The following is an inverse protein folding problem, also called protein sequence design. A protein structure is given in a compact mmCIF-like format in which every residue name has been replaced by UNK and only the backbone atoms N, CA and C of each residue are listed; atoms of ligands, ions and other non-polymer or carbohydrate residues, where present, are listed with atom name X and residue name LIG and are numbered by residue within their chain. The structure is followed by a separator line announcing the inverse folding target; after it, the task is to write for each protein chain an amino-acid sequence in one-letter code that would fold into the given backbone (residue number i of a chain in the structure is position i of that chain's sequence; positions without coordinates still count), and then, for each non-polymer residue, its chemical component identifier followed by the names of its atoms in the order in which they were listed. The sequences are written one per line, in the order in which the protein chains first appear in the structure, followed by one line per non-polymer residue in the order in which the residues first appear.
data_IF_794140179837
#
_entry.id   IF_794140179837
#
_cell.length_a   1.000
_cell.length_b   1.000
_cell.length_c   1.000
_cell.angle_alpha   90.00
_cell.angle_beta   90.00
_cell.angle_gamma   90.00
#
_symmetry.space_group_name_H-M   'P 1'
#
loop_
_entity.id
_entity.type
_entity.pdbx_description
1 polymer ?
#
# COMPACT_ATOMS: atom_id res chain seq x y z
N UNK A 1 -17.20 2.91 3.69
CA UNK A 1 -17.61 2.81 2.79
C UNK A 1 -17.33 3.57 1.26
N UNK A 2 -17.96 4.70 1.41
CA UNK A 2 -18.45 5.54 0.31
C UNK A 2 -16.97 6.29 -0.13
N UNK A 3 -15.62 6.26 0.37
CA UNK A 3 -14.45 6.10 0.00
C UNK A 3 -14.08 4.86 -1.13
N UNK A 4 -14.53 3.72 -0.42
CA UNK A 4 -14.50 2.63 -1.34
C UNK A 4 -14.54 2.76 -2.64
N UNK A 5 -16.25 2.78 -2.43
CA UNK A 5 -16.83 2.63 -3.59
C UNK A 5 -16.30 3.71 -4.52
N UNK A 6 -15.98 5.48 -4.54
CA UNK A 6 -15.07 6.18 -4.84
C UNK A 6 -14.46 5.60 -5.87
N UNK A 7 -13.34 5.38 -4.76
CA UNK A 7 -11.99 4.65 -5.57
C UNK A 7 -12.60 3.94 -6.14
N UNK A 8 -13.55 2.98 -6.19
CA UNK A 8 -13.53 1.86 -7.02
C UNK A 8 -14.41 2.17 -8.46
N UNK A 9 -15.24 3.00 -8.42
CA UNK A 9 -15.56 4.01 -9.48
C UNK A 9 -14.82 4.32 -10.63
N UNK A 10 -13.83 5.65 -10.08
CA UNK A 10 -12.83 6.23 -10.21
C UNK A 10 -11.69 5.13 -11.06
N UNK A 11 -10.95 4.10 -10.43
CA UNK A 11 -10.69 3.24 -10.61
C UNK A 11 -11.05 2.11 -12.06
N UNK A 12 -12.00 1.77 -11.55
CA UNK A 12 -12.86 1.18 -13.22
C UNK A 12 -12.37 2.20 -14.83
N UNK A 13 -12.92 3.56 -14.15
CA UNK A 13 -13.37 4.30 -15.17
C UNK A 13 -11.32 4.99 -15.77
N UNK A 14 -10.68 4.93 -14.86
CA UNK A 14 -9.74 5.45 -15.50
C UNK A 14 -8.70 4.35 -16.12
N UNK A 15 -9.07 3.27 -15.21
CA UNK A 15 -8.18 2.03 -16.15
C UNK A 15 -9.11 1.27 -17.30
N UNK A 16 -9.91 1.79 -17.69
CA UNK A 16 -10.94 1.36 -18.55
C UNK A 16 -10.47 0.98 -19.56
N UNK A 17 -9.47 2.18 -20.48
CA UNK A 17 -8.73 2.64 -22.02
C UNK A 17 -7.78 1.18 -21.59
N UNK A 18 -7.27 1.05 -20.66
CA UNK A 18 -5.82 0.25 -21.02
C UNK A 18 -6.76 -1.31 -20.72
N UNK A 19 -7.70 -1.98 -20.16
CA UNK A 19 -7.96 -3.18 -20.05
C UNK A 19 -9.16 -3.37 -21.01
N UNK A 20 -9.84 -2.47 -21.36
CA UNK A 20 -11.07 -2.74 -22.17
C UNK A 20 -11.28 -1.61 -23.38
N UNK A 21 -10.89 -0.85 -23.91
CA UNK A 21 -10.23 -0.03 -25.03
C UNK A 21 -10.18 -0.63 -26.29
N UNK A 22 -10.23 -0.18 -27.62
CA UNK A 22 -10.00 -0.25 -28.34
C UNK A 22 -8.33 -1.16 -28.70
N UNK A 23 -7.40 -0.54 -28.11
CA UNK A 23 -5.94 -0.74 -28.13
C UNK A 23 -5.47 -1.65 -26.90
N UNK A 24 -6.44 -2.14 -26.26
CA UNK A 24 -5.89 -2.64 -25.22
C UNK A 24 -5.15 -3.74 -25.46
N UNK A 25 -3.85 -3.91 -24.34
CA UNK A 25 -3.02 -5.06 -24.67
C UNK A 25 -2.92 -5.35 -23.43
N UNK A 26 -3.26 -5.91 -22.00
CA UNK A 26 -2.51 -5.69 -20.98
C UNK A 26 -2.23 -7.18 -20.94
N UNK A 27 -0.89 -6.99 -20.18
CA UNK A 27 -0.11 -8.63 -19.90
C UNK A 27 -0.78 -9.35 -18.85
N UNK A 28 -0.35 -10.42 -18.34
CA UNK A 28 -0.62 -11.07 -17.24
C UNK A 28 -0.38 -10.39 -15.88
N UNK A 29 0.89 -9.90 -15.98
CA UNK A 29 0.98 -9.07 -14.77
C UNK A 29 -0.13 -7.75 -14.45
N UNK A 30 -0.38 -7.11 -15.42
CA UNK A 30 -1.59 -6.32 -15.49
C UNK A 30 -2.46 -6.74 -14.73
N UNK A 31 -3.11 -7.71 -15.30
CA UNK A 31 -4.81 -8.50 -14.95
C UNK A 31 -3.98 -8.75 -13.50
N UNK A 32 -3.05 -9.42 -12.92
CA UNK A 32 -2.37 -9.76 -11.82
C UNK A 32 -2.81 -8.66 -11.07
N UNK A 33 -1.72 -7.32 -11.27
CA UNK A 33 -2.34 -6.25 -10.29
C UNK A 33 -3.34 -5.50 -9.59
N UNK A 34 -4.03 -5.44 -11.21
CA UNK A 34 -5.55 -4.74 -11.17
C UNK A 34 -6.06 -5.50 -10.58
N UNK A 35 -6.56 -6.99 -10.39
CA UNK A 35 -7.28 -8.22 -9.95
C UNK A 35 -6.95 -8.09 -8.41
N UNK A 36 -5.63 -7.81 -7.35
CA UNK A 36 -4.99 -7.62 -6.21
C UNK A 36 -5.81 -6.45 -5.74
N UNK A 37 -5.70 -5.24 -6.59
CA UNK A 37 -6.05 -3.93 -6.10
C UNK A 37 -8.03 -4.13 -5.75
N UNK A 38 -8.27 -4.81 -6.83
CA UNK A 38 -10.00 -4.58 -6.52
C UNK A 38 -10.21 -5.75 -5.18
N UNK A 39 -9.79 -7.13 -5.70
CA UNK A 39 -10.10 -7.92 -4.42
C UNK A 39 -9.44 -7.05 -3.31
N UNK A 40 -8.47 -6.45 -3.03
CA UNK A 40 -8.33 -5.37 -1.54
C UNK A 40 -9.34 -4.38 -1.45
N UNK A 41 -9.81 -3.65 -2.67
CA UNK A 41 -11.20 -2.79 -2.39
C UNK A 41 -12.35 -3.69 -2.16
N UNK A 42 -12.41 -5.04 -2.16
CA UNK A 42 -13.98 -6.01 -2.24
C UNK A 42 -13.59 -6.38 -0.53
N UNK A 43 -12.17 -6.75 -0.49
CA UNK A 43 -12.23 -7.16 0.71
C UNK A 43 -12.51 -5.91 1.93
N UNK A 44 -11.94 -4.81 1.78
CA UNK A 44 -12.22 -3.50 2.70
C UNK A 44 -13.74 -3.67 2.91
N UNK A 45 -14.27 -3.35 1.39
CA UNK A 45 -16.00 -3.41 1.46
C UNK A 45 -16.82 -4.18 2.61
N UNK A 46 -16.44 -5.65 2.22
CA UNK A 46 -16.88 -6.62 3.35
C UNK A 46 -16.57 -6.36 4.41
N UNK A 47 -15.06 -6.15 4.63
CA UNK A 47 -15.08 -5.98 6.18
C UNK A 47 -15.59 -4.55 6.59
N UNK A 48 -15.81 -3.57 6.31
CA UNK A 48 -16.86 -2.40 6.61
C UNK A 48 -17.88 -2.89 6.57
N UNK A 49 -18.56 -3.94 5.79
CA UNK A 49 -19.96 -3.84 6.14
C UNK A 49 -20.52 -4.77 7.16
N UNK A 50 -19.38 -5.65 7.29
CA UNK A 50 -19.58 -6.68 8.31
C UNK A 50 -19.47 -5.77 9.42
N UNK A 51 -18.79 -4.86 9.86
CA UNK A 51 -18.04 -3.82 11.18
C UNK A 51 -19.82 -3.16 11.47
N UNK A 52 -20.55 -2.86 10.53
CA UNK A 52 -21.88 -1.56 9.90
C UNK A 52 -22.59 -2.73 10.77
N UNK A 53 -23.12 -3.84 10.26
CA UNK A 53 -24.15 -5.33 10.55
C UNK A 53 -23.89 -5.42 12.18
N UNK A 54 -22.46 -4.96 12.83
CA UNK A 54 -22.07 -5.85 14.27
C UNK A 54 -21.77 -7.33 14.03
N UNK A 55 -21.03 -7.75 12.72
CA UNK A 55 -20.93 -9.30 12.78
C UNK A 55 -19.45 -9.39 13.10
N UNK A 56 -19.48 -9.20 14.16
CA UNK A 56 -17.64 -9.46 15.09
C UNK A 56 -16.71 -10.61 14.49
N UNK A 57 -17.71 -11.40 14.63
CA UNK A 57 -17.01 -13.10 14.48
C UNK A 57 -17.04 -13.06 13.08
N UNK A 58 -17.73 -13.26 11.94
CA UNK A 58 -17.42 -13.07 10.84
C UNK A 58 -16.15 -11.84 10.13
N UNK A 59 -16.61 -10.22 10.77
CA UNK A 59 -15.25 -9.45 10.55
C UNK A 59 -13.61 -10.48 10.83
N UNK A 60 -13.65 -10.89 12.12
CA UNK A 60 -12.17 -11.16 12.12
C UNK A 60 -11.86 -12.58 11.80
N UNK A 61 -12.78 -13.85 11.47
CA UNK A 61 -12.49 -14.81 10.18
C UNK A 61 -12.22 -13.87 8.87
N UNK A 62 -12.85 -13.13 8.52
CA UNK A 62 -12.48 -12.49 7.01
C UNK A 62 -11.49 -11.83 7.29
N UNK A 63 -11.05 -10.97 8.54
CA UNK A 63 -9.66 -10.64 8.29
C UNK A 63 -8.61 -11.91 8.24
N UNK A 64 -8.19 -12.95 8.21
CA UNK A 64 -7.43 -13.65 8.14
C UNK A 64 -6.92 -13.70 6.50
N UNK A 65 -8.40 -13.35 5.99
CA UNK A 65 -7.73 -13.24 4.10
C UNK A 65 -6.85 -11.99 3.84
N UNK A 66 -6.81 -11.14 4.90
CA UNK A 66 -5.94 -9.62 4.66
C UNK A 66 -4.43 -10.06 5.07
N UNK A 67 -3.96 -11.50 5.70
CA UNK A 67 -2.70 -11.72 5.82
C UNK A 67 -2.43 -12.41 4.54
N UNK A 68 -3.16 -12.97 3.50
CA UNK A 68 -2.48 -13.16 1.89
C UNK A 68 -2.81 -12.05 1.03
N UNK A 69 -3.99 -11.49 1.01
CA UNK A 69 -4.33 -10.26 -0.01
C UNK A 69 -3.50 -8.92 0.04
N UNK A 70 -3.20 -8.72 1.29
CA UNK A 70 -1.78 -7.78 1.65
C UNK A 70 -0.86 -7.94 1.02
N UNK A 71 -0.28 -8.51 1.14
CA UNK A 71 1.46 -9.39 0.76
C UNK A 71 1.11 -9.98 -0.48
N UNK A 72 -0.01 -10.28 -1.14
CA UNK A 72 0.03 -10.46 -2.36
C UNK A 72 -0.35 -9.08 -3.29
N UNK A 73 -0.95 -8.14 -2.89
CA UNK A 73 -1.22 -6.91 -3.06
C UNK A 73 0.69 -5.87 -3.29
N UNK A 74 1.10 -6.02 -2.07
CA UNK A 74 2.26 -5.68 -2.59
C UNK A 74 3.44 -6.07 -3.11
N UNK A 75 3.09 -7.55 -3.18
CA UNK A 75 4.23 -8.55 -4.03
C UNK A 75 3.81 -8.18 -5.66
N UNK A 76 2.42 -8.12 -5.82
CA UNK A 76 1.72 -7.69 -7.68
C UNK A 76 2.54 -6.35 -8.18
N UNK A 77 2.41 -5.23 -6.91
CA UNK A 77 2.99 -3.68 -6.91
C UNK A 77 4.49 -3.98 -7.53
N UNK A 78 5.42 -4.53 -6.63
CA UNK A 78 6.97 -4.73 -6.68
C UNK A 78 7.03 -5.12 -8.20
N UNK A 79 6.20 -6.59 -8.44
CA UNK A 79 5.92 -6.86 -9.68
C UNK A 79 6.05 -6.14 -11.01
N UNK A 80 5.07 -5.28 -10.81
CA UNK A 80 4.71 -4.13 -11.99
C UNK A 80 5.56 -3.18 -11.81
N UNK A 81 6.40 -2.65 -10.91
CA UNK A 81 7.28 -1.57 -10.65
C UNK A 81 8.60 -2.55 -11.45
N UNK A 82 8.60 -3.50 -11.52
CA UNK A 82 10.32 -4.37 -12.16
C UNK A 82 10.04 -4.06 -13.60
N UNK A 83 8.82 -4.52 -13.95
CA UNK A 83 8.13 -4.43 -15.57
C UNK A 83 8.42 -3.19 -15.99
N UNK A 84 8.16 -1.98 -15.24
CA UNK A 84 7.75 -0.57 -15.59
C UNK A 84 9.39 -0.46 -15.73
N UNK A 85 10.50 -0.76 -15.06
CA UNK A 85 11.73 -0.09 -15.13
C UNK A 85 11.88 -1.12 -16.35
N UNK A 86 12.35 -2.57 -16.50
CA UNK A 86 12.54 -3.31 -17.59
C UNK A 86 12.10 -2.66 -18.77
N UNK A 87 10.88 -2.57 -19.26
CA UNK A 87 10.66 -2.01 -20.27
C UNK A 87 10.55 -0.79 -20.30
N UNK A 88 10.92 0.41 -19.79
CA UNK A 88 11.39 1.79 -20.05
C UNK A 88 13.24 1.20 -20.48
N UNK A 89 14.19 0.10 -20.09
CA UNK A 89 15.15 -0.24 -20.46
C UNK A 89 15.96 -0.63 -21.54
N UNK A 90 14.65 -0.98 -22.28
CA UNK A 90 14.31 -2.35 -23.29
C UNK A 90 14.30 -1.30 -24.45
N UNK A 91 13.23 -0.57 -24.40
CA UNK A 91 12.79 0.86 -25.30
C UNK A 91 13.61 2.06 -25.55
N UNK A 92 14.38 2.13 -24.45
CA UNK A 92 15.19 3.46 -24.20
C UNK A 92 14.73 4.34 -23.95
N UNK A 93 13.40 4.76 -23.63
CA UNK A 93 12.49 5.73 -23.04
C UNK A 93 12.80 5.71 -21.70
N UNK A 94 12.27 6.92 -20.95
CA UNK A 94 12.64 7.14 -19.44
C UNK A 94 11.58 6.86 -18.91
N UNK A 95 11.30 6.02 -17.75
CA UNK A 95 9.95 5.65 -16.80
C UNK A 95 10.09 7.19 -15.90
N UNK A 96 9.00 7.63 -16.69
CA UNK A 96 8.45 8.85 -15.95
C UNK A 96 7.81 8.42 -14.50
N UNK A 97 7.56 7.50 -14.09
CA UNK A 97 6.65 6.61 -12.86
C UNK A 97 7.49 6.09 -11.88
N UNK A 98 8.87 6.14 -12.35
CA UNK A 98 9.81 4.70 -11.91
C UNK A 98 9.87 5.18 -10.01
N UNK A 99 9.59 6.44 -9.23
CA UNK A 99 10.07 6.96 -8.48
C UNK A 99 8.60 6.84 -7.93
N UNK A 100 7.43 7.13 -8.35
CA UNK A 100 6.27 6.95 -8.08
C UNK A 100 6.13 5.46 -7.90
N UNK A 101 6.32 4.73 -9.01
CA UNK A 101 5.91 3.16 -8.19
C UNK A 101 6.84 2.99 -7.37
N UNK A 102 8.37 3.13 -6.75
CA UNK A 102 9.13 2.25 -5.97
C UNK A 102 8.43 3.12 -4.57
N UNK A 103 8.50 4.49 -4.85
CA UNK A 103 7.89 4.82 -2.95
C UNK A 103 6.42 4.50 -3.09
N UNK A 104 5.47 4.48 -3.93
CA UNK A 104 4.25 3.69 -3.61
C UNK A 104 3.63 2.54 -3.22
N UNK A 105 5.18 1.37 -3.83
CA UNK A 105 5.11 -0.13 -3.17
C UNK A 105 5.98 -0.05 -2.24
N UNK A 106 6.80 0.20 -1.46
CA UNK A 106 7.26 0.57 -0.30
C UNK A 106 6.21 1.25 0.90
N UNK A 107 5.38 2.40 0.66
CA UNK A 107 4.47 3.06 1.28
C UNK A 107 3.28 2.08 1.66
N UNK A 108 2.60 1.71 0.18
CA UNK A 108 1.81 0.23 1.05
C UNK A 108 2.02 -0.62 1.97
N UNK A 109 3.32 -1.28 1.49
CA UNK A 109 4.18 -2.34 2.54
C UNK A 109 4.07 -1.39 3.68
N UNK A 110 4.89 -0.56 4.01
CA UNK A 110 4.56 0.36 5.27
C UNK A 110 3.50 0.61 6.29
N UNK A 111 2.11 0.63 5.58
CA UNK A 111 0.66 1.28 5.72
C UNK A 111 -0.08 -0.13 6.29
N UNK A 112 0.61 -1.59 5.80
CA UNK A 112 -0.17 -2.85 5.49
C UNK A 112 0.65 -3.16 7.26
N UNK A 113 1.99 -2.87 7.04
CA UNK A 113 2.96 -3.73 8.52
C UNK A 113 2.24 -2.35 9.80
N UNK A 114 2.03 -1.16 9.35
CA UNK A 114 1.96 -0.79 10.82
C UNK A 114 -0.24 -0.89 10.79
N UNK A 115 -0.40 -1.27 10.23
CA UNK A 115 -1.86 -1.70 10.52
C UNK A 115 -2.08 -2.88 11.35
N UNK A 116 -1.63 -3.81 11.32
CA UNK A 116 -1.14 -5.14 11.75
C UNK A 116 -0.19 -4.83 12.66
N UNK A 117 0.56 -3.63 12.81
CA UNK A 117 1.39 -3.68 14.04
C UNK A 117 0.45 -2.99 15.52
N UNK A 118 -0.16 -2.04 14.70
CA UNK A 118 -1.06 -1.29 15.61
C UNK A 118 -2.63 -1.70 15.68
N UNK A 119 -2.96 -3.36 15.20
CA UNK A 119 -4.19 -3.81 15.33
C UNK A 119 -4.90 -3.93 16.50
N UNK A 120 -4.01 -3.53 17.91
CA UNK A 120 -4.99 -3.01 19.16
C UNK A 120 -5.77 -1.80 19.18
N UNK A 121 -5.17 -0.82 18.07
CA UNK A 121 -5.74 0.18 18.49
C UNK A 121 -6.98 0.47 17.10
N UNK A 122 -7.96 0.01 17.45
CA UNK A 122 -9.21 -0.23 16.50
C UNK A 122 -9.34 0.71 15.20
N UNK A 123 -9.00 2.17 15.75
CA UNK A 123 -9.79 3.31 15.13
C UNK A 123 -8.55 3.34 14.55
N UNK A 124 -7.65 3.43 14.30
CA UNK A 124 -6.08 3.28 13.68
C UNK A 124 -5.98 2.45 12.75
N UNK A 125 -6.51 1.22 13.31
CA UNK A 125 -5.91 -0.04 12.48
C UNK A 125 -7.04 0.53 10.91
N UNK A 126 -8.19 0.32 11.46
CA UNK A 126 -9.17 0.69 10.42
C UNK A 126 -8.74 1.97 9.28
N UNK A 127 -8.32 3.14 10.05
CA UNK A 127 -7.62 4.27 9.33
C UNK A 127 -6.67 4.20 8.38
N UNK A 128 -5.47 3.34 8.90
CA UNK A 128 -4.72 2.53 8.06
C UNK A 128 -5.20 1.87 7.14
N UNK A 129 -5.41 0.63 7.05
CA UNK A 129 -6.23 -0.37 6.19
C UNK A 129 -7.08 0.92 5.34
N UNK A 130 -7.46 1.53 5.36
CA UNK A 130 -8.63 2.42 4.41
C UNK A 130 -8.03 3.09 3.98
N UNK A 131 -6.36 4.02 4.58
CA UNK A 131 -5.99 4.75 3.43
C UNK A 131 -5.10 4.45 2.65
N UNK A 132 -5.04 2.93 2.58
CA UNK A 132 -4.26 2.23 1.04
C UNK A 132 -5.35 2.74 0.16
N UNK A 133 -6.77 3.18 0.17
CA UNK A 133 -6.93 4.06 -0.73
C UNK A 133 -6.82 4.87 -1.64
N UNK A 134 -6.10 5.67 -0.72
CA UNK A 134 -5.54 6.78 -0.73
C UNK A 134 -4.42 6.69 -2.31
N UNK A 135 -3.90 6.11 -1.92
CA UNK A 135 -2.71 5.13 -2.87
C UNK A 135 -3.09 4.58 -4.53
N UNK A 136 -4.65 4.12 -4.57
CA UNK A 136 -4.79 4.12 -5.37
C UNK A 136 -5.96 4.91 -6.52
N UNK A 137 -6.32 5.39 -5.43
CA UNK A 137 -6.86 6.97 -6.26
C UNK A 137 -6.00 7.89 -6.69
N UNK A 138 -4.66 7.89 -6.28
CA UNK A 138 -3.90 8.88 -7.84
C UNK A 138 -3.70 8.33 -8.90
N UNK A 139 -3.29 7.88 -9.17
CA UNK A 139 -3.47 6.64 -10.60
C UNK A 139 -5.07 6.71 -11.07
N UNK A 140 -5.80 6.17 -10.48
CA UNK A 140 -6.88 6.59 -11.01
C UNK A 140 -7.52 7.73 -11.27
N UNK A 141 -7.49 8.90 -10.25
CA UNK A 141 -7.81 10.17 -10.71
C UNK A 141 -6.76 10.54 -12.05
N UNK A 142 -5.73 10.26 -11.94
CA UNK A 142 -4.81 10.78 -12.93
C UNK A 142 -5.33 10.03 -14.45
N UNK A 143 -5.79 8.83 -15.13
CA UNK A 143 -6.19 8.30 -15.66
C UNK A 143 -7.44 8.66 -16.18
N UNK A 144 -8.47 8.81 -15.26
CA UNK A 144 -9.81 9.25 -15.48
C UNK A 144 -9.76 10.70 -16.10
N UNK A 145 -9.06 11.71 -15.28
CA UNK A 145 -8.68 12.90 -15.93
C UNK A 145 -8.43 13.11 -17.32
N UNK A 146 -7.26 12.38 -17.81
CA UNK A 146 -6.88 12.50 -19.13
C UNK A 146 -7.79 11.40 -20.75
N UNK A 147 -8.58 10.68 -19.46
CA UNK A 147 -9.68 9.83 -20.45
C UNK A 147 -10.83 10.55 -20.93
N UNK A 148 -11.39 11.17 -19.77
CA UNK A 148 -12.69 11.58 -19.85
C UNK A 148 -12.53 13.12 -19.62
N UNK A 149 -11.64 13.95 -19.48
CA UNK A 149 -11.86 15.13 -18.61
C UNK A 149 -11.23 16.02 -19.88
N UNK A 150 -12.03 16.68 -20.93
CA UNK A 150 -11.40 17.34 -22.50
C UNK A 150 -10.20 18.33 -21.91
N UNK A 151 -9.79 19.04 -20.92
CA UNK A 151 -9.19 19.75 -20.84
C UNK A 151 -7.68 19.49 -20.44
N UNK A 152 -7.80 17.95 -20.09
CA UNK A 152 -6.41 16.98 -19.45
C UNK A 152 -6.07 15.83 -20.83
N UNK A 153 -6.58 15.77 -21.85
CA UNK A 153 -7.04 14.74 -22.63
C UNK A 153 -5.60 15.58 -23.51
N UNK A 154 -4.49 14.27 -23.70
CA UNK A 154 -3.28 14.05 -24.39
C UNK A 154 -3.65 13.83 -26.33
N UNK A 155 -3.38 14.24 -26.71
CA UNK A 155 -3.85 14.14 -28.08
C UNK A 155 -2.28 14.13 -29.08
N UNK A 156 -1.39 14.49 -28.51
CA UNK A 156 -0.27 14.63 -29.28
C UNK A 156 0.95 15.11 -28.66
N UNK A 157 2.03 15.30 -28.95
CA UNK A 157 3.35 16.00 -28.45
C UNK A 157 3.22 17.17 -27.97
N UNK A 158 2.21 18.03 -28.58
CA UNK A 158 1.92 19.48 -28.75
C UNK A 158 1.18 19.51 -27.11
N UNK A 159 0.31 18.39 -26.62
CA UNK A 159 -0.59 18.67 -25.47
C UNK A 159 0.27 17.92 -24.71
N UNK A 160 1.28 16.83 -24.17
CA UNK A 160 1.86 16.45 -23.43
C UNK A 160 1.69 17.49 -22.09
N UNK A 161 2.42 18.61 -22.08
CA UNK A 161 1.50 19.58 -20.91
C UNK A 161 0.85 19.47 -20.24
N UNK A 162 -0.26 18.83 -20.35
CA UNK A 162 -1.82 18.20 -19.68
C UNK A 162 -1.45 17.49 -19.29
N UNK A 163 -0.41 16.50 -19.18
CA UNK A 163 0.19 15.05 -18.44
C UNK A 163 0.43 16.01 -17.06
N UNK A 164 1.32 16.97 -17.23
CA UNK A 164 1.37 17.35 -15.71
C UNK A 164 0.17 18.60 -14.53
N UNK A 165 -0.33 18.58 -15.62
CA UNK A 165 -1.59 19.53 -15.10
C UNK A 165 -2.63 18.17 -14.66
N UNK A 166 -2.85 17.39 -14.92
CA UNK A 166 -3.87 15.61 -14.72
C UNK A 166 -3.12 15.73 -13.59
N UNK A 167 -1.88 15.40 -13.12
CA UNK A 167 -1.02 14.91 -12.02
C UNK A 167 -1.36 15.69 -10.57
N UNK A 168 -0.91 17.21 -11.09
CA UNK A 168 -1.28 18.49 -10.32
C UNK A 168 -2.99 18.44 -9.76
N UNK A 169 -3.65 18.44 -10.93
CA UNK A 169 -5.47 18.41 -10.26
C UNK A 169 -5.86 17.25 -9.52
N UNK A 170 -5.13 15.72 -9.65
CA UNK A 170 -5.57 14.81 -8.99
C UNK A 170 -4.69 14.64 -7.56
N UNK A 171 -3.38 15.23 -7.69
CA UNK A 171 -3.15 15.61 -5.98
C UNK A 171 -3.87 16.57 -5.22
N UNK A 172 -4.61 17.74 -6.03
CA UNK A 172 -5.36 18.25 -5.09
C UNK A 172 -6.72 18.10 -4.84
N UNK A 173 -7.24 17.32 -5.47
CA UNK A 173 -8.22 16.42 -5.40
C UNK A 173 -8.28 15.63 -3.98
N UNK A 174 -6.68 15.22 -3.85
CA UNK A 174 -7.07 13.72 -3.06
C UNK A 174 -6.67 14.66 -1.74
N UNK A 175 -5.57 15.43 -1.96
CA UNK A 175 -5.67 16.63 -1.17
C UNK A 175 -6.90 17.28 0.17
N UNK A 176 -7.69 17.56 -0.72
CA UNK A 176 -9.42 18.14 -0.48
C UNK A 176 -9.63 16.96 0.56
N UNK A 177 -9.82 15.29 -0.13
CA UNK A 177 -10.80 14.52 0.60
C UNK A 177 -9.34 14.04 1.24
N UNK A 178 -8.24 14.14 1.53
CA UNK A 178 -7.90 13.69 3.06
C UNK A 178 -7.71 14.54 3.68
N UNK A 179 -7.93 16.33 3.62
CA UNK A 179 -8.08 17.01 4.58
C UNK A 179 -9.46 16.91 5.10
N UNK A 180 -9.89 16.77 4.48
CA UNK A 180 -11.75 16.17 5.11
C UNK A 180 -11.70 14.92 5.87
N UNK A 181 -11.26 13.92 5.53
CA UNK A 181 -11.58 13.13 5.94
C UNK A 181 -10.51 13.05 7.38
N UNK A 182 -9.67 13.64 7.44
CA UNK A 182 -8.45 14.05 8.91
C UNK A 182 -9.36 15.26 9.64
N UNK A 183 -9.70 16.01 9.53
CA UNK A 183 -11.04 17.17 9.88
C UNK A 183 -11.59 16.58 10.45
N UNK A 184 -12.16 15.23 9.84
CA UNK A 184 -13.58 14.33 10.99
C UNK A 184 -13.41 13.56 12.40
N UNK A 185 -11.72 13.29 12.23
CA UNK A 185 -11.44 12.92 13.60
C UNK A 185 -9.71 13.01 13.68
N UNK A 186 -9.33 13.89 13.91
CA UNK A 186 -7.97 14.21 13.74
C UNK A 186 -6.86 13.46 14.21
N UNK A 187 -7.36 12.79 15.48
CA UNK A 187 -6.48 11.14 16.32
C UNK A 187 -6.22 10.48 15.44
N UNK A 188 -7.15 10.25 15.07
CA UNK A 188 -7.35 8.79 14.25
C UNK A 188 -7.14 8.64 12.95
N UNK A 189 -7.38 9.57 12.04
CA UNK A 189 -7.16 9.54 10.72
C UNK A 189 -6.29 10.33 9.81
N UNK A 190 -4.84 10.17 10.98
CA UNK A 190 -3.51 10.85 10.38
C UNK A 190 -3.19 10.05 9.22
N UNK A 191 -3.54 8.42 9.22
CA UNK A 191 -2.89 7.58 8.42
C UNK A 191 -3.37 8.04 6.76
N UNK A 192 -4.41 9.05 6.51
CA UNK A 192 -4.84 9.53 5.25
C UNK A 192 -3.66 10.38 4.69
N UNK A 193 -3.67 11.29 5.45
CA UNK A 193 -2.21 12.47 5.54
C UNK A 193 -0.91 11.92 5.72
N UNK A 194 -0.29 10.68 6.08
CA UNK A 194 0.34 9.61 5.89
C UNK A 194 0.63 9.33 4.34
N UNK A 195 -0.54 8.78 3.83
CA UNK A 195 -0.93 8.30 3.10
C UNK A 195 -0.26 9.00 1.44
N UNK A 196 -1.19 10.53 2.07
CA UNK A 196 -1.04 11.33 0.74
C UNK A 196 0.51 11.87 0.71
N UNK A 197 1.53 11.74 1.91
CA UNK A 197 2.41 12.27 2.08
C UNK A 197 3.42 11.18 0.74
N UNK A 198 2.93 10.19 0.40
CA UNK A 198 3.97 9.66 -0.76
C UNK A 198 4.01 9.88 -1.86
N UNK A 199 2.69 10.83 -2.47
CA UNK A 199 3.11 11.45 -3.75
C UNK A 199 4.18 12.85 -3.65
N UNK A 200 3.60 13.40 -2.23
CA UNK A 200 4.42 14.91 -2.17
C UNK A 200 5.89 14.25 -1.98
N UNK A 201 6.26 13.11 -1.55
CA UNK A 201 7.68 12.70 -1.41
C UNK A 201 7.86 12.10 -2.71
N UNK A 202 7.50 11.92 -3.23
CA UNK A 202 7.75 10.86 -4.78
C UNK A 202 8.39 12.46 -5.62
N UNK A 203 7.28 13.63 -5.90
CA UNK A 203 7.70 14.68 -6.45
C UNK A 203 8.81 15.45 -5.74
N UNK A 204 9.06 15.75 -4.70
CA UNK A 204 10.50 15.86 -4.02
C UNK A 204 11.75 15.19 -4.85
N UNK A 205 11.66 13.58 -4.33
CA UNK A 205 12.62 12.88 -4.57
C UNK A 205 12.71 12.50 -6.37
N UNK A 206 11.63 12.62 -6.99
CA UNK A 206 11.84 12.41 -8.55
C UNK A 206 12.48 14.01 -8.89
N UNK A 207 12.16 15.42 -8.30
CA UNK A 207 12.65 16.41 -8.72
C UNK A 207 14.54 16.40 -7.93
N UNK A 208 14.75 16.05 -6.94
CA UNK A 208 16.01 15.38 -6.75
C UNK A 208 16.82 14.33 -7.53
N UNK A 209 16.13 13.88 -8.02
CA UNK A 209 16.94 12.73 -8.60
C UNK A 209 17.50 13.09 -10.30
N UNK A 210 16.01 13.69 -10.54
CA UNK A 210 16.46 14.45 -12.16
C UNK A 210 17.81 15.46 -11.97
N UNK A 211 17.65 16.35 -10.82
CA UNK A 211 18.97 17.00 -10.65
C UNK A 211 20.51 16.36 -10.39
N UNK A 212 20.33 15.32 -9.85
CA UNK A 212 21.31 14.47 -9.41
C UNK A 212 21.72 13.92 -10.70
N UNK A 213 20.94 13.60 -12.09
CA UNK A 213 20.83 12.69 -12.71
C UNK A 213 20.86 11.36 -12.42
N UNK A 214 20.17 10.87 -11.60
CA UNK A 214 19.85 9.34 -10.81
C UNK A 214 19.10 8.97 -11.28
N UNK A 215 18.46 9.28 -12.28
CA UNK A 215 16.84 8.17 -12.62
C UNK A 215 16.88 7.46 -13.54
N UNK A 216 18.16 7.43 -14.19
CA UNK A 216 18.76 6.27 -14.77
C UNK A 216 18.92 5.28 -14.30
N UNK A 217 20.29 5.40 -13.39
CA UNK A 217 20.42 4.74 -12.01
C UNK A 217 19.69 3.62 -11.37
N UNK A 218 18.52 4.62 -10.65
CA UNK A 218 17.36 4.05 -9.97
C UNK A 218 16.61 2.88 -11.01
N UNK A 219 16.63 3.22 -12.01
CA UNK A 219 15.73 2.63 -13.21
C UNK A 219 16.39 1.12 -13.51
N UNK A 220 17.39 1.32 -13.46
CA UNK A 220 18.77 -0.15 -13.77
C UNK A 220 18.61 -0.62 -12.27
N UNK A 221 18.88 0.08 -11.71
CA UNK A 221 18.84 -0.71 -9.90
C UNK A 221 17.96 -1.64 -9.57
N UNK A 222 16.31 -0.94 -10.33
CA UNK A 222 15.14 -1.65 -10.50
C UNK A 222 14.98 -2.49 -11.07
N UNK A 223 15.27 -2.64 -12.34
CA UNK A 223 15.34 -3.55 -13.38
C UNK A 223 16.32 -5.04 -13.33
N UNK A 224 17.24 -5.02 -11.93
CA UNK A 224 18.20 -5.41 -11.60
C UNK A 224 17.18 -7.21 -11.21
N UNK A 225 16.25 -7.08 -10.65
CA UNK A 225 15.90 -8.65 -10.25
C UNK A 225 15.11 -8.88 -11.61
N UNK A 226 15.08 -10.13 -11.78
CA UNK A 226 13.69 -10.53 -12.77
C UNK A 226 12.14 -10.43 -12.02
N UNK A 227 11.31 -10.19 -12.58
CA UNK A 227 9.75 -10.10 -11.94
C UNK A 227 9.59 -10.99 -10.99
N UNK A 228 9.82 -12.21 -11.83
CA UNK A 228 9.66 -13.69 -10.57
C UNK A 228 9.86 -12.95 -8.89
N UNK A 229 11.40 -12.85 -9.67
CA UNK A 229 12.13 -12.48 -8.03
C UNK A 229 11.62 -11.36 -7.27
N UNK A 230 11.19 -10.41 -8.02
CA UNK A 230 10.46 -9.01 -6.83
C UNK A 230 9.35 -9.53 -6.57
N UNK A 231 8.46 -10.21 -7.10
CA UNK A 231 7.33 -10.46 -6.92
C UNK A 231 7.38 -12.00 -5.45
N UNK A 232 8.21 -12.40 -5.74
CA UNK A 232 8.72 -13.81 -4.50
C UNK A 232 9.43 -13.15 -3.71
N UNK A 233 10.11 -12.23 -3.18
CA UNK A 233 10.89 -11.18 -2.54
C UNK A 233 9.83 -10.30 -1.69
N UNK A 234 9.42 -9.78 -2.65
CA UNK A 234 8.26 -8.52 -1.91
C UNK A 234 6.75 -9.55 -0.71
N UNK A 235 6.70 -10.71 -1.66
CA UNK A 235 5.61 -11.69 -0.86
C UNK A 235 6.01 -12.33 0.23
N UNK A 236 7.60 -12.73 0.07
CA UNK A 236 7.97 -13.17 1.39
C UNK A 236 8.42 -12.16 2.44
N UNK A 237 8.93 -10.86 2.26
CA UNK A 237 9.11 -10.20 3.03
C UNK A 237 7.47 -9.43 3.73
N UNK A 238 6.30 -9.87 2.77
CA UNK A 238 5.31 -8.67 3.78
C UNK A 238 4.82 -10.15 4.17
N UNK A 239 5.06 -11.29 4.10
CA UNK A 239 4.42 -12.26 4.79
C UNK A 239 4.77 -11.94 6.02
N UNK A 240 6.43 -12.60 6.00
CA UNK A 240 7.01 -12.28 7.48
C UNK A 240 6.86 -11.16 8.53
N UNK A 241 6.95 -10.02 7.87
CA UNK A 241 5.97 -8.96 8.55
C UNK A 241 5.09 -9.13 9.07
N UNK A 242 4.46 -9.30 8.53
CA UNK A 242 2.59 -9.50 9.08
C UNK A 242 2.47 -10.64 10.06
N UNK A 243 3.56 -11.49 10.06
CA UNK A 243 3.30 -13.26 10.89
C UNK A 243 3.97 -12.31 12.26
N UNK A 244 5.25 -11.87 11.91
CA UNK A 244 5.72 -11.50 13.13
C UNK A 244 5.12 -10.45 13.94
N UNK A 245 3.70 -9.78 13.55
CA UNK A 245 3.24 -8.93 13.93
C UNK A 245 1.61 -9.34 14.94
N UNK A 246 1.55 -11.09 14.28
CA UNK A 246 0.61 -11.81 14.99
C UNK A 246 0.74 -12.64 15.80
N UNK A 247 2.26 -13.44 16.04
CA UNK A 247 2.91 -13.85 17.06
C UNK A 247 3.01 -13.20 18.09
N UNK A 248 2.29 -14.10 18.61
CA UNK A 248 2.83 -13.38 20.65
C UNK A 248 4.11 -13.00 20.76
N UNK A 249 4.31 -12.13 21.36
CA UNK A 249 5.94 -11.55 21.66
C UNK A 249 6.45 -12.94 22.67
N UNK A 250 7.48 -13.34 22.73
CA UNK A 250 7.65 -14.30 23.74
C UNK A 250 7.59 -13.68 25.52
N UNK A 251 7.22 -14.17 26.03
CA UNK A 251 7.09 -13.66 27.46
C UNK A 251 8.64 -13.22 27.90
N UNK A 252 9.06 -11.93 27.39
CA UNK A 252 10.57 -11.74 28.52
C UNK A 252 10.96 -12.80 29.46
N UNK A 253 11.73 -13.91 29.64
CA UNK A 253 12.00 -14.51 31.12
C UNK A 253 12.07 -13.10 31.74
N UNK A 254 12.17 -12.57 32.65
CA UNK A 254 12.13 -11.22 33.32
C UNK A 254 13.37 -11.63 33.93
N UNK A 255 14.34 -11.02 33.72
CA UNK A 255 16.01 -10.85 34.51
C UNK A 255 15.44 -10.83 36.46
N UNK A 256 14.52 -10.33 36.80
CA UNK A 256 13.82 -9.91 37.91
C UNK A 256 13.26 -12.04 38.32
N UNK A 257 12.90 -12.82 37.75
CA UNK A 257 12.33 -14.33 37.80
C UNK A 257 13.41 -15.06 37.62
N UNK A 258 14.26 -14.81 37.16
CA UNK A 258 15.85 -15.26 37.61
C UNK A 258 16.43 -15.36 38.40
N UNK A 259 16.79 -14.03 38.41
CA UNK A 259 17.23 -13.22 39.94
C UNK A 259 16.63 -13.50 41.05
N UNK A 260 15.37 -13.55 41.09
CA UNK A 260 14.47 -14.07 42.37
C UNK A 260 14.27 -15.38 42.63
N UNK A 261 14.83 -16.43 41.78
CA UNK A 261 14.71 -17.98 41.84
C UNK A 261 16.34 -17.99 42.21
N UNK A 262 17.78 -17.26 41.70
CA UNK A 262 18.80 -17.59 42.14
C UNK A 262 18.78 -17.20 43.46
N UNK A 263 18.59 -15.97 43.93
CA UNK A 263 18.22 -15.37 45.93
C UNK A 263 17.19 -16.42 46.29
N UNK A 264 16.33 -17.52 45.78
CA UNK A 264 16.48 -18.72 46.53
C UNK A 264 16.38 -19.64 46.82
N UNK A 265 17.27 -19.90 45.89
CA UNK A 265 18.16 -21.05 46.09
C UNK A 265 19.11 -21.16 47.12
N UNK A 266 19.89 -19.70 46.55
CA UNK A 266 21.15 -19.02 48.03
C UNK A 266 20.84 -18.95 49.53
N UNK A 267 18.79 -18.77 49.59
CA UNK A 267 18.69 -18.32 51.09
C UNK A 267 18.03 -20.53 52.03
N UNK A 268 18.44 -21.01 50.80
CA UNK A 268 18.02 -22.24 51.32
C UNK A 268 16.64 -22.74 51.93
N UNK A 269 15.74 -22.38 51.02
CA UNK A 269 14.22 -22.03 51.57
C UNK A 269 14.01 -23.46 50.84
N UNK A 270 12.53 -24.72 51.57
CA UNK A 270 12.12 -25.40 50.97
C UNK A 270 11.46 -25.24 49.36
N UNK A 271 11.22 -26.30 48.95
CA UNK A 271 10.44 -26.20 47.96
C UNK A 271 9.11 -26.27 47.87
N UNK A 272 8.50 -24.84 47.77
CA UNK A 272 6.69 -24.79 47.71
C UNK A 272 5.71 -26.00 47.43
N UNK A 273 5.94 -27.32 47.66
CA UNK A 273 5.20 -28.11 46.81
C UNK A 273 3.58 -27.78 47.00
N UNK A 274 2.76 -26.94 46.33
CA UNK A 274 1.15 -26.70 46.51
C UNK A 274 1.20 -27.07 45.43
N UNK A 275 0.81 -28.60 44.72
CA UNK A 275 -0.67 -29.28 44.30
C UNK A 275 -1.60 -29.09 44.74
N UNK A 276 -2.32 -28.15 44.25
CA UNK A 276 -3.96 -28.75 44.75
C UNK A 276 -4.72 -28.18 42.89
#
# INVERSE_FOLDING_TARGET
MLLVLFTTVVGVLGFWDIYAGPRADPQPHHYLHVGTIFGWMGLLLAQISLLVRGEWASHRRLGLAVLFAGPLLAASAALLTVHSARSALASGEEDFLIVQNVLGTLWLALILFMAFALKKRRKLHGALLSSTLILFLGPALFFTLIAFAPPFRIEGPETFYRFETAVRTGLGIILLIVLLLFAKDRRNNWPYLFAAASYLLGEVSKAMLVRLDLIDSLTRAVATPSELAAFIIALAIMLALLVCTVLPATPRMGLREVASREARVDAGGPPNNRTA
#
